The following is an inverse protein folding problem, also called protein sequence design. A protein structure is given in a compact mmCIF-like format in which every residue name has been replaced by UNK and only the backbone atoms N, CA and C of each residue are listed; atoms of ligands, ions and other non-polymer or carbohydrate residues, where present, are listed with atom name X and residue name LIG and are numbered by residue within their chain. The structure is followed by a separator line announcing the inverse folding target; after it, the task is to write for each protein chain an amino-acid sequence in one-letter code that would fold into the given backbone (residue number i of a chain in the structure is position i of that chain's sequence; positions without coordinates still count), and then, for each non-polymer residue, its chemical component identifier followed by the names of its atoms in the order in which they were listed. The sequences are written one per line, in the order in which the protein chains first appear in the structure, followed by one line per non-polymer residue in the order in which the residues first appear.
data_IF_023878162590
#
_entry.id   IF_023878162590
#
_cell.length_a   1.000
_cell.length_b   1.000
_cell.length_c   1.000
_cell.angle_alpha   90.00
_cell.angle_beta   90.00
_cell.angle_gamma   90.00
#
_symmetry.space_group_name_H-M   'P 1'
#
loop_
_entity.id
_entity.type
_entity.pdbx_description
1 polymer ?
#
# COMPACT_ATOMS: atom_id res chain seq x y z
N UNK A 1 14.90 7.55 9.73
CA UNK A 1 14.21 6.77 11.07
C UNK A 1 14.03 5.12 10.72
N UNK A 2 14.43 4.69 12.34
CA UNK A 2 13.80 3.29 12.21
C UNK A 2 12.47 3.03 12.82
N UNK A 3 11.61 2.20 11.43
CA UNK A 3 10.23 1.79 12.12
C UNK A 3 10.42 -0.14 12.00
N UNK A 4 9.60 -0.31 12.96
CA UNK A 4 9.25 -1.73 13.58
C UNK A 4 8.49 -2.38 13.48
N UNK A 5 8.03 -3.48 12.92
CA UNK A 5 6.93 -4.04 12.56
C UNK A 5 6.72 -5.35 12.59
N UNK A 6 5.70 -6.01 12.69
CA UNK A 6 5.67 -7.50 12.39
C UNK A 6 4.69 -8.38 10.89
N UNK A 7 6.21 -8.85 10.34
CA UNK A 7 5.33 -9.30 9.05
C UNK A 7 5.06 -10.93 9.15
N UNK A 8 4.04 -11.35 8.65
CA UNK A 8 4.15 -12.75 8.89
C UNK A 8 4.80 -13.69 9.78
N UNK A 9 3.94 -13.16 11.16
CA UNK A 9 5.01 -13.28 12.91
C UNK A 9 6.09 -13.38 12.74
N UNK A 10 6.85 -12.53 12.22
CA UNK A 10 7.97 -12.84 12.68
C UNK A 10 8.55 -10.87 12.35
N UNK A 11 9.42 -10.38 13.35
CA UNK A 11 10.14 -9.52 13.66
C UNK A 11 10.80 -8.88 12.38
N UNK A 12 10.25 -7.70 11.53
CA UNK A 12 11.17 -6.34 10.29
C UNK A 12 10.99 -5.56 11.00
N UNK A 13 12.40 -4.50 9.99
CA UNK A 13 12.25 -3.46 10.61
C UNK A 13 13.07 -2.70 8.95
N UNK A 14 12.45 -1.25 9.09
CA UNK A 14 12.73 -0.47 8.11
C UNK A 14 13.91 0.31 8.98
N UNK A 15 14.88 0.78 8.47
CA UNK A 15 16.09 2.06 8.86
C UNK A 15 16.33 3.11 7.28
N UNK A 16 15.13 3.87 7.46
CA UNK A 16 14.63 4.93 6.04
C UNK A 16 16.34 5.68 6.33
N UNK A 17 16.91 5.91 7.40
CA UNK A 17 18.34 7.03 7.45
C UNK A 17 19.26 6.32 6.52
N UNK A 18 19.47 4.70 6.29
CA UNK A 18 20.64 4.02 6.24
C UNK A 18 20.15 3.45 4.92
N UNK A 19 18.46 3.14 4.41
CA UNK A 19 17.82 2.65 3.33
C UNK A 19 18.13 1.09 3.50
N UNK A 20 18.42 0.93 4.68
CA UNK A 20 18.10 -0.59 4.98
C UNK A 20 17.09 -1.40 5.55
N UNK A 21 16.77 -2.54 4.95
CA UNK A 21 15.51 -3.39 5.06
C UNK A 21 15.71 -4.58 5.84
N UNK A 22 15.35 -4.86 6.90
CA UNK A 22 15.86 -6.22 7.85
C UNK A 22 14.69 -7.18 7.78
N UNK A 23 14.85 -8.32 7.40
CA UNK A 23 13.51 -9.26 8.13
C UNK A 23 14.46 -10.69 7.78
N UNK A 24 13.67 -11.65 8.71
CA UNK A 24 14.89 -12.94 8.21
C UNK A 24 14.35 -13.72 7.34
N UNK A 25 13.14 -13.83 6.64
CA UNK A 25 12.73 -15.07 6.06
C UNK A 25 12.86 -14.00 4.60
N UNK A 26 14.18 -14.60 4.14
CA UNK A 26 14.74 -14.61 2.90
C UNK A 26 14.27 -14.68 1.60
N UNK A 27 13.25 -15.79 1.67
CA UNK A 27 12.43 -16.20 0.27
C UNK A 27 11.23 -14.51 0.45
N UNK A 28 10.51 -14.28 1.20
CA UNK A 28 9.87 -13.46 1.25
C UNK A 28 10.39 -12.06 0.91
N UNK A 29 11.99 -11.56 1.85
CA UNK A 29 12.60 -10.71 1.52
C UNK A 29 13.02 -10.12 -0.20
N UNK A 30 13.31 -11.35 -0.53
CA UNK A 30 13.76 -11.17 -1.83
C UNK A 30 12.59 -10.89 -2.88
N UNK A 31 11.01 -11.27 -2.72
CA UNK A 31 9.58 -11.08 -3.24
C UNK A 31 9.85 -9.42 -2.84
N UNK A 32 9.89 -8.92 -1.86
CA UNK A 32 9.74 -7.46 -1.76
C UNK A 32 10.88 -6.83 -2.93
N UNK A 33 12.44 -7.49 -1.55
CA UNK A 33 13.13 -6.59 -3.13
C UNK A 33 12.76 -6.46 -4.86
N UNK A 34 12.21 -7.57 -4.94
CA UNK A 34 12.12 -7.84 -6.83
C UNK A 34 10.57 -6.89 -7.04
N UNK A 35 9.83 -6.71 -6.06
CA UNK A 35 8.25 -5.92 -5.73
C UNK A 35 8.90 -3.95 -5.94
N UNK A 36 10.16 -3.66 -5.22
CA UNK A 36 10.70 -2.78 -5.24
C UNK A 36 11.53 -2.28 -6.37
N UNK A 37 12.18 -3.25 -6.83
CA UNK A 37 13.12 -3.04 -8.49
C UNK A 37 12.01 -2.54 -9.67
N UNK A 38 10.73 -3.52 -9.34
CA UNK A 38 9.64 -3.16 -10.22
C UNK A 38 9.07 -2.29 -10.34
N UNK A 39 8.61 -1.38 -8.79
CA UNK A 39 7.45 -0.29 -9.07
C UNK A 39 8.91 0.39 -9.15
N UNK A 40 10.04 0.78 -8.64
CA UNK A 40 11.28 1.62 -9.11
C UNK A 40 11.47 2.24 -10.63
N UNK A 41 10.84 0.89 -11.48
CA UNK A 41 11.41 0.98 -12.67
C UNK A 41 10.03 2.03 -13.49
N UNK A 42 8.69 1.54 -13.06
CA UNK A 42 7.61 2.36 -13.50
C UNK A 42 8.00 3.79 -13.30
N UNK A 43 8.47 4.07 -11.81
CA UNK A 43 8.70 5.15 -11.15
C UNK A 43 7.42 6.01 -10.32
N UNK A 44 6.41 5.25 -10.47
CA UNK A 44 4.98 5.46 -9.89
C UNK A 44 4.22 4.71 -9.42
N UNK A 45 3.98 4.81 -8.17
CA UNK A 45 2.59 3.37 -7.92
C UNK A 45 1.42 4.26 -7.53
N UNK A 46 0.42 3.47 -8.00
CA UNK A 46 -0.98 4.05 -8.09
C UNK A 46 -1.23 5.29 -9.06
N UNK A 47 -2.56 5.97 -8.63
CA UNK A 47 -2.56 7.37 -9.73
C UNK A 47 -3.05 7.12 -10.81
N UNK A 48 -3.54 8.23 -11.74
CA UNK A 48 -4.16 7.95 -13.52
C UNK A 48 -5.42 6.83 -13.40
N UNK A 49 -5.42 5.38 -14.31
CA UNK A 49 -6.47 4.90 -13.57
C UNK A 49 -6.43 3.60 -12.47
N UNK A 50 -5.67 4.14 -11.63
CA UNK A 50 -5.56 3.36 -10.21
C UNK A 50 -6.81 4.02 -9.26
N UNK A 51 -7.45 2.98 -8.25
CA UNK A 51 -8.53 3.17 -7.14
C UNK A 51 -7.40 3.80 -6.01
N UNK A 52 -6.36 4.15 -5.92
CA UNK A 52 -5.04 4.83 -4.99
C UNK A 52 -4.68 6.19 -5.47
N UNK A 53 -4.25 6.75 -4.30
CA UNK A 53 -3.60 7.83 -4.49
C UNK A 53 -1.73 7.50 -4.93
N UNK A 54 -1.87 8.29 -6.32
CA UNK A 54 -0.66 8.32 -6.77
C UNK A 54 0.86 8.28 -5.66
N UNK A 55 1.79 7.60 -5.95
CA UNK A 55 3.21 7.88 -4.88
C UNK A 55 4.11 7.60 -6.12
N UNK A 56 4.86 8.30 -5.98
CA UNK A 56 6.57 8.41 -7.08
C UNK A 56 7.17 7.96 -6.20
N UNK A 57 7.94 6.66 -7.01
CA UNK A 57 8.62 5.72 -6.70
C UNK A 57 10.41 5.86 -6.85
N UNK A 58 10.63 6.57 -5.99
CA UNK A 58 12.14 6.96 -6.37
C UNK A 58 13.43 6.16 -5.14
N UNK A 59 12.93 5.91 -3.98
CA UNK A 59 13.81 5.04 -3.04
C UNK A 59 12.99 4.26 -1.88
N UNK A 60 12.16 3.67 -2.48
CA UNK A 60 11.62 2.81 -0.99
C UNK A 60 12.29 2.69 0.12
N UNK A 61 13.62 2.70 0.60
CA UNK A 61 14.07 1.81 1.85
C UNK A 61 14.11 3.49 2.09
N UNK A 62 14.38 4.39 2.00
CA UNK A 62 14.50 5.61 2.01
C UNK A 62 13.25 6.27 2.91
N UNK A 63 11.87 6.01 2.55
CA UNK A 63 10.52 6.48 2.36
C UNK A 63 9.85 5.61 3.09
N UNK A 64 8.93 5.44 3.86
CA UNK A 64 7.88 4.87 4.36
C UNK A 64 6.96 4.56 3.92
N UNK A 65 6.19 5.63 3.15
CA UNK A 65 5.44 5.68 2.28
C UNK A 65 5.34 4.57 0.93
N UNK A 66 6.65 5.14 -0.17
CA UNK A 66 6.85 4.26 -0.80
C UNK A 66 7.22 2.79 -0.36
N UNK A 67 7.81 2.61 0.51
CA UNK A 67 7.95 1.03 1.25
C UNK A 67 6.58 0.55 1.47
N UNK A 68 5.97 1.38 2.43
CA UNK A 68 4.61 0.58 2.07
C UNK A 68 3.53 0.17 1.09
N UNK A 69 4.10 1.00 0.06
CA UNK A 69 3.06 1.11 -1.35
C UNK A 69 3.65 -0.22 -2.11
N UNK A 70 5.28 -0.75 -2.08
CA UNK A 70 5.35 -1.59 -2.42
C UNK A 70 5.18 -3.04 -1.40
N UNK A 71 5.10 -2.58 -0.10
CA UNK A 71 4.57 -3.90 0.46
C UNK A 71 3.44 -4.40 -0.05
N UNK A 72 2.36 -3.38 -0.10
CA UNK A 72 1.09 -3.63 -0.08
C UNK A 72 0.47 -4.47 -1.72
N UNK A 73 1.20 -3.94 -2.84
CA UNK A 73 1.61 -3.95 -3.72
C UNK A 73 1.75 -5.71 -3.83
N UNK A 74 2.67 -6.16 -3.31
CA UNK A 74 3.58 -7.54 -2.67
C UNK A 74 2.82 -8.13 -2.30
N UNK A 75 1.79 -8.43 -1.74
CA UNK A 75 0.89 -8.88 -0.76
C UNK A 75 -0.74 -9.05 -1.52
N UNK A 76 -1.01 -8.09 -2.20
CA UNK A 76 -2.45 -7.92 -3.00
C UNK A 76 -2.26 -8.00 -3.85
N UNK A 77 -1.13 -8.17 -4.77
CA UNK A 77 -0.69 -9.16 -6.13
C UNK A 77 -0.13 -10.73 -5.60
N UNK A 78 -0.39 -11.13 -4.84
CA UNK A 78 -0.32 -12.56 -4.26
C UNK A 78 1.11 -13.10 -5.03
N UNK A 79 2.12 -12.23 -4.65
CA UNK A 79 3.49 -12.09 -4.95
C UNK A 79 4.25 -12.65 -3.74
N UNK A 80 3.73 -12.64 -2.39
CA UNK A 80 4.16 -12.73 -1.05
C UNK A 80 3.58 -14.54 -1.07
N UNK A 81 4.72 -15.32 -0.34
CA UNK A 81 4.22 -16.74 -0.63
C UNK A 81 3.33 -17.16 0.81
N UNK A 82 2.14 -17.95 0.49
CA UNK A 82 1.67 -18.15 2.00
C UNK A 82 0.34 -16.90 2.29
N UNK A 83 1.13 -15.86 1.98
CA UNK A 83 -0.41 -14.92 2.02
C UNK A 83 -1.17 -14.37 0.54
N UNK A 84 -2.92 -14.42 0.36
CA UNK A 84 -3.52 -14.46 -0.61
C UNK A 84 -3.50 -12.87 -0.47
N UNK A 85 -4.01 -12.30 -1.36
CA UNK A 85 -4.57 -10.75 -1.91
C UNK A 85 -5.52 -10.80 -1.33
N UNK A 86 -6.33 -11.59 -0.92
CA UNK A 86 -7.49 -11.20 -0.67
C UNK A 86 -7.61 -11.27 0.26
N UNK A 87 -6.78 -11.38 1.52
CA UNK A 87 -6.04 -11.37 3.01
C UNK A 87 -5.36 -10.45 3.17
N UNK A 88 -4.74 -9.24 2.30
CA UNK A 88 -3.84 -8.54 2.78
C UNK A 88 -4.58 -7.83 3.97
N UNK A 89 -5.85 -7.34 3.68
CA UNK A 89 -6.20 -6.46 4.83
C UNK A 89 -5.69 -7.77 6.79
N UNK A 90 -5.85 -8.96 6.60
CA UNK A 90 -5.56 -9.49 7.39
C UNK A 90 -4.10 -9.75 8.01
N UNK A 91 -3.04 -9.83 7.11
CA UNK A 91 -1.49 -10.16 7.24
C UNK A 91 -1.08 -8.78 7.39
N UNK A 92 -1.59 -7.21 6.72
CA UNK A 92 -0.45 -6.90 6.65
C UNK A 92 -0.16 -6.10 7.96
N UNK A 93 1.29 -5.47 7.93
CA UNK A 93 1.22 -5.36 9.32
C UNK A 93 1.14 -3.76 9.97
N UNK A 94 -0.04 -4.13 10.88
CA UNK A 94 -0.60 -3.19 11.48
C UNK A 94 0.04 -1.90 12.12
N UNK A 95 1.17 -2.01 12.19
CA UNK A 95 2.77 -0.64 12.62
C UNK A 95 2.50 0.38 11.09
N UNK A 96 2.31 -1.01 10.05
CA UNK A 96 2.38 0.13 8.78
C UNK A 96 0.74 0.94 8.47
N UNK A 97 0.10 0.67 9.23
CA UNK A 97 -1.34 1.44 8.78
C UNK A 97 -0.88 3.11 8.81
N UNK A 98 -0.68 4.04 9.37
CA UNK A 98 -0.78 5.31 9.07
C UNK A 98 0.13 5.27 7.92
N UNK A 99 0.94 4.96 7.56
CA UNK A 99 1.76 4.89 6.06
C UNK A 99 1.24 3.86 4.76
N UNK A 100 0.22 3.25 4.98
CA UNK A 100 -0.68 2.22 4.09
C UNK A 100 -0.85 3.15 2.89
N UNK A 101 -1.50 2.76 1.78
CA UNK A 101 -1.94 3.35 0.34
C UNK A 101 -3.20 3.83 1.22
N UNK A 102 -3.85 4.94 0.49
CA UNK A 102 -5.17 5.77 0.60
C UNK A 102 -5.78 5.40 -0.75
N UNK A 103 -7.02 5.01 -0.64
CA UNK A 103 -7.50 5.07 -2.19
C UNK A 103 -7.53 6.58 -2.90
N UNK A 104 -8.05 6.90 -3.65
CA UNK A 104 -7.83 7.99 -4.53
C UNK A 104 -9.31 8.78 -4.05
N UNK A 105 -8.98 10.06 -3.60
CA UNK A 105 -10.18 10.93 -3.46
C UNK A 105 -11.30 11.50 -4.93
N UNK A 106 -12.52 11.34 -4.86
CA UNK A 106 -13.25 11.15 -5.99
C UNK A 106 -13.85 12.35 -6.25
N UNK A 107 -13.90 13.37 -5.64
CA UNK A 107 -14.27 14.79 -5.83
C UNK A 107 -13.58 15.60 -4.52
N UNK A 108 -13.76 16.70 -4.30
CA UNK A 108 -13.54 17.84 -3.38
C UNK A 108 -14.15 17.31 -2.37
N UNK A 109 -15.63 16.75 -1.81
CA UNK A 109 -16.19 16.36 -0.79
C UNK A 109 -15.83 15.05 -0.36
N UNK A 110 -15.18 14.23 -1.40
CA UNK A 110 -14.61 12.37 -0.99
C UNK A 110 -12.75 13.00 -0.75
N UNK A 111 -12.63 13.22 0.03
CA UNK A 111 -11.03 13.20 0.09
C UNK A 111 -10.53 11.34 -0.05
N UNK A 112 -9.23 11.43 -0.12
CA UNK A 112 -8.53 10.22 0.06
C UNK A 112 -9.04 9.41 1.54
N UNK A 113 -8.82 8.48 1.29
CA UNK A 113 -8.87 7.06 2.28
C UNK A 113 -8.03 6.16 2.82
N UNK A 114 -7.12 6.33 3.97
CA UNK A 114 -6.97 5.40 4.28
C UNK A 114 -7.32 4.32 4.24
N UNK A 115 -6.34 3.09 3.90
CA UNK A 115 -7.27 1.69 3.65
C UNK A 115 -7.31 0.42 4.74
N UNK A 116 -6.67 1.19 6.18
CA UNK A 116 -6.83 0.57 7.05
C UNK A 116 -7.00 1.15 8.12
N UNK A 117 -7.22 3.07 8.10
CA UNK A 117 -7.91 3.11 9.05
C UNK A 117 -8.58 4.52 9.10
N UNK A 118 -9.26 4.86 7.84
CA UNK A 118 -10.68 4.98 7.03
C UNK A 118 -11.54 4.64 8.02
N UNK A 119 -12.83 5.45 8.41
CA UNK A 119 -14.07 5.13 8.73
C UNK A 119 -15.23 3.96 8.74
N UNK A 120 -16.02 3.46 9.22
CA UNK A 120 -17.20 3.16 8.58
C UNK A 120 -17.94 4.07 7.79
N UNK A 121 -18.09 5.54 7.80
CA UNK A 121 -19.07 6.60 7.45
C UNK A 121 -17.68 6.98 6.11
N UNK A 122 -16.90 6.93 6.48
CA UNK A 122 -15.98 7.79 5.00
C UNK A 122 -16.07 6.72 3.83
N UNK A 123 -16.10 5.15 4.11
CA UNK A 123 -16.38 4.20 3.25
C UNK A 123 -17.34 3.87 2.74
N UNK A 124 -18.59 4.39 3.27
CA UNK A 124 -20.35 4.55 3.07
C UNK A 124 -19.70 5.72 2.05
N UNK A 125 -19.70 6.83 2.33
CA UNK A 125 -19.88 8.13 1.78
C UNK A 125 -18.88 8.00 0.19
N UNK A 126 -18.16 7.18 0.06
CA UNK A 126 -16.77 6.75 -0.77
C UNK A 126 -17.96 5.94 -1.39
N UNK A 127 -18.55 4.62 -1.43
CA UNK A 127 -19.30 3.94 -2.04
C UNK A 127 -20.68 4.39 -2.68
N UNK A 128 -21.12 5.41 -1.78
CA UNK A 128 -22.38 5.92 -2.51
C UNK A 128 -22.24 7.07 -3.25
N UNK A 129 -20.89 7.88 -3.25
CA UNK A 129 -20.31 8.54 -4.19
C UNK A 129 -19.83 7.79 -5.58
N UNK A 130 -19.79 6.67 -5.64
CA UNK A 130 -18.76 5.86 -6.70
C UNK A 130 -20.18 5.48 -7.50
N UNK A 131 -21.34 4.69 -6.49
CA UNK A 131 -22.65 4.37 -7.25
C UNK A 131 -23.11 5.46 -8.06
N UNK A 132 -23.19 6.89 -7.26
CA UNK A 132 -23.94 7.69 -8.20
C UNK A 132 -22.88 8.27 -9.39
N UNK A 133 -21.32 8.39 -9.40
CA UNK A 133 -20.54 8.84 -10.69
C UNK A 133 -20.81 7.34 -11.63
N UNK A 134 -20.92 6.39 -11.49
CA UNK A 134 -21.53 5.49 -12.23
C UNK A 134 -22.70 5.27 -12.94
N UNK A 135 -24.12 5.71 -11.89
CA UNK A 135 -24.95 6.03 -12.75
C UNK A 135 -25.08 7.14 -13.48
N UNK A 136 -24.54 8.26 -14.00
CA UNK A 136 -23.32 9.54 -14.61
C UNK A 136 -22.61 8.72 -15.89
N UNK A 137 -21.93 7.28 -15.83
CA UNK A 137 -21.24 7.22 -16.81
C UNK A 137 -20.12 7.43 -16.58
N UNK A 138 -19.62 7.68 -15.57
CA UNK A 138 -17.90 7.64 -14.93
C UNK A 138 -17.62 6.26 -15.04
N UNK A 139 -16.25 6.26 -15.90
CA UNK A 139 -15.17 5.16 -16.09
C UNK A 139 -14.03 5.31 -15.51
N UNK A 140 -13.69 4.47 -14.67
CA UNK A 140 -11.81 4.52 -14.15
C UNK A 140 -11.43 3.28 -14.82
#
# INVERSE_FOLDING_TARGET
MKYEFTLNELPASLDTDKGIFTYEDEEIKKVIDETIADAKSWGRWGGGTSIYVGIDITDPYRDIYQFTACLYTAMAGNHLPKIRGSDTDKYFPKELYPYAPCLAGLCEDIPPINVFLGTKEEFEAYGDKLEEMEKFGVVF
#
